data_IF_217334952305
#
_entry.id   IF_217334952305
#
_cell.length_a   1.000
_cell.length_b   1.000
_cell.length_c   1.000
_cell.angle_alpha   90.00
_cell.angle_beta   90.00
_cell.angle_gamma   90.00
#
_symmetry.space_group_name_H-M   'P 1'
#
loop_
_entity.id
_entity.type
_entity.pdbx_description
1 polymer ?
#
# COMPACT_ATOMS: atom_id res chain seq x y z
N UNK A 1 33.35 36.95 -49.89
CA UNK A 1 34.07 37.68 -49.24
C UNK A 1 33.50 37.49 -48.05
N UNK A 2 34.33 37.25 -46.82
CA UNK A 2 33.45 37.55 -45.67
C UNK A 2 34.39 38.89 -45.00
N UNK A 3 33.89 39.25 -44.26
CA UNK A 3 34.47 39.04 -42.92
C UNK A 3 33.60 39.17 -41.80
N UNK A 4 34.69 38.22 -40.12
CA UNK A 4 34.11 37.88 -39.41
C UNK A 4 34.45 39.33 -38.39
N UNK A 5 32.96 39.94 -37.31
CA UNK A 5 34.21 40.29 -36.13
C UNK A 5 33.00 39.62 -34.64
N UNK A 6 33.69 39.17 -33.92
CA UNK A 6 33.57 38.44 -31.94
C UNK A 6 32.93 39.37 -31.58
N UNK A 7 31.81 39.49 -31.15
CA UNK A 7 31.58 39.73 -29.58
C UNK A 7 30.64 38.73 -28.39
N UNK A 8 31.91 38.13 -27.47
CA UNK A 8 31.92 37.82 -26.51
C UNK A 8 30.81 38.28 -25.25
N UNK A 9 29.38 37.30 -25.29
CA UNK A 9 28.73 37.53 -23.69
C UNK A 9 28.65 36.10 -22.98
N UNK A 10 29.22 35.42 -22.35
CA UNK A 10 28.90 35.06 -20.64
C UNK A 10 29.15 35.83 -20.04
N UNK A 11 27.95 34.99 -18.65
CA UNK A 11 27.43 33.98 -18.10
C UNK A 11 26.40 34.37 -18.00
N UNK A 12 25.15 33.41 -17.39
CA UNK A 12 24.44 33.45 -16.06
C UNK A 12 23.61 31.80 -15.97
N UNK A 13 24.19 31.11 -15.18
CA UNK A 13 23.53 30.07 -14.68
C UNK A 13 22.70 31.03 -13.88
N UNK A 14 21.26 30.12 -14.19
CA UNK A 14 19.70 30.32 -13.37
C UNK A 14 20.07 28.81 -12.77
N UNK A 15 20.45 28.61 -11.60
CA UNK A 15 20.34 27.57 -10.82
C UNK A 15 18.63 27.66 -10.50
N UNK A 16 18.39 27.03 -11.17
CA UNK A 16 16.27 26.77 -10.86
C UNK A 16 16.96 25.65 -9.31
N UNK A 17 16.79 26.10 -7.98
CA UNK A 17 16.46 25.54 -7.17
C UNK A 17 15.23 24.81 -7.37
N UNK A 18 15.44 23.18 -7.72
CA UNK A 18 14.08 22.00 -7.41
C UNK A 18 13.90 22.24 -5.50
N UNK A 19 13.27 23.17 -5.27
CA UNK A 19 12.84 23.12 -3.95
C UNK A 19 11.92 21.59 -4.12
N UNK A 20 12.74 20.99 -3.76
CA UNK A 20 12.24 19.13 -2.68
C UNK A 20 11.13 19.88 -1.66
N UNK A 21 10.01 20.17 -2.43
CA UNK A 21 8.84 20.10 -1.14
C UNK A 21 8.52 18.55 -1.35
N UNK A 22 9.31 18.02 -0.34
CA UNK A 22 9.05 16.66 0.21
C UNK A 22 7.57 17.14 1.33
N UNK A 23 6.50 17.65 0.77
CA UNK A 23 5.41 17.32 1.82
C UNK A 23 5.43 15.97 2.50
N UNK A 24 6.55 15.63 3.14
CA UNK A 24 5.88 13.44 4.41
C UNK A 24 4.82 14.77 4.87
N UNK A 25 3.46 14.16 4.27
CA UNK A 25 2.37 14.09 5.02
C UNK A 25 2.61 13.88 6.37
N UNK A 26 1.95 14.87 7.54
CA UNK A 26 2.10 14.63 8.88
C UNK A 26 1.25 13.66 9.01
N UNK A 27 1.93 12.69 8.97
CA UNK A 27 1.32 10.97 10.26
C UNK A 27 0.26 11.37 11.45
N UNK A 28 -1.28 11.08 11.32
CA UNK A 28 -1.39 11.28 12.58
C UNK A 28 -0.43 10.59 13.61
N UNK A 29 -0.35 11.14 14.61
CA UNK A 29 0.41 10.97 16.29
C UNK A 29 -0.44 9.82 17.10
N UNK A 30 -0.71 8.77 16.62
CA UNK A 30 -1.15 8.21 17.67
C UNK A 30 -1.40 6.50 17.89
N UNK A 31 -0.88 5.86 16.79
CA UNK A 31 -0.80 4.34 16.87
C UNK A 31 0.52 3.91 17.47
N UNK A 32 0.40 2.73 18.42
CA UNK A 32 1.56 2.03 18.82
C UNK A 32 1.61 1.52 17.70
N UNK A 33 2.88 1.86 17.17
CA UNK A 33 3.92 0.91 15.65
C UNK A 33 4.49 -0.42 15.89
N UNK A 34 4.38 -1.68 15.42
CA UNK A 34 4.64 -2.54 15.98
C UNK A 34 5.47 -3.21 15.16
N UNK A 35 6.93 -3.55 15.58
CA UNK A 35 8.13 -4.35 14.82
C UNK A 35 7.80 -5.39 13.38
N UNK A 36 8.14 -4.62 12.32
CA UNK A 36 7.92 -5.71 11.56
C UNK A 36 9.12 -6.90 11.75
N UNK A 37 8.56 -8.22 10.90
CA UNK A 37 10.01 -9.01 11.43
C UNK A 37 11.35 -8.75 10.70
N UNK A 38 12.30 -10.07 11.54
CA UNK A 38 13.36 -10.13 11.06
C UNK A 38 13.01 -10.87 9.40
N UNK A 39 13.77 -9.91 8.62
CA UNK A 39 13.70 -10.51 6.86
C UNK A 39 13.98 -12.26 7.01
N UNK A 40 13.53 -13.53 6.61
CA UNK A 40 13.97 -14.04 6.40
C UNK A 40 14.71 -14.54 5.11
N UNK A 41 15.87 -15.14 5.75
CA UNK A 41 16.84 -15.63 4.62
C UNK A 41 16.27 -16.84 3.80
N UNK A 42 16.58 -16.36 2.34
CA UNK A 42 15.78 -17.25 1.63
C UNK A 42 15.61 -16.48 0.19
N UNK A 43 16.44 -17.17 -0.84
CA UNK A 43 16.33 -16.58 -2.44
C UNK A 43 14.94 -16.51 -2.87
N UNK A 44 13.29 -16.74 -1.97
CA UNK A 44 12.48 -16.93 -2.71
C UNK A 44 11.13 -16.29 -1.87
N UNK A 45 11.74 -14.98 -1.41
CA UNK A 45 10.80 -13.88 -0.93
C UNK A 45 10.40 -12.59 -1.58
N UNK A 46 8.82 -12.99 -2.09
CA UNK A 46 8.34 -11.56 -2.80
C UNK A 46 8.10 -10.82 -2.03
N UNK A 47 7.61 -10.83 -1.12
CA UNK A 47 7.31 -9.49 0.01
C UNK A 47 7.65 -9.65 1.17
N UNK A 48 8.45 -8.24 1.87
CA UNK A 48 8.64 -8.09 3.03
C UNK A 48 7.70 -7.15 3.65
N UNK A 49 7.47 -7.60 4.97
CA UNK A 49 6.61 -7.15 5.93
C UNK A 49 7.48 -5.87 6.02
N UNK A 50 6.81 -4.84 6.22
CA UNK A 50 7.32 -3.31 6.64
C UNK A 50 6.88 -2.48 7.89
N UNK A 51 6.78 -2.39 8.93
CA UNK A 51 6.90 -1.70 10.05
C UNK A 51 5.74 -0.52 9.80
N UNK A 52 6.38 0.75 9.25
CA UNK A 52 5.79 1.87 9.01
C UNK A 52 4.11 1.33 8.44
N UNK A 53 3.47 0.35 8.44
CA UNK A 53 2.59 0.11 8.11
C UNK A 53 1.46 -1.08 8.54
N UNK A 54 2.64 -1.50 9.66
CA UNK A 54 2.12 -3.22 9.99
C UNK A 54 1.46 -2.82 11.36
N UNK A 55 0.14 -3.06 11.38
CA UNK A 55 -0.56 -2.72 13.11
C UNK A 55 -2.24 -2.71 12.81
N UNK A 56 -2.93 -2.98 13.64
CA UNK A 56 -4.05 -2.06 13.75
C UNK A 56 -4.97 -0.49 13.81
N UNK A 57 -5.39 -0.58 12.64
CA UNK A 57 -5.84 0.46 12.25
C UNK A 57 -6.54 0.67 11.32
N UNK A 58 -7.98 1.60 10.75
CA UNK A 58 -8.66 1.91 9.72
C UNK A 58 -8.80 3.29 8.84
N UNK A 59 -7.28 4.09 8.96
CA UNK A 59 -6.52 4.97 8.64
C UNK A 59 -6.66 4.54 6.94
N UNK A 60 -6.70 5.10 5.97
CA UNK A 60 -6.12 5.20 4.79
C UNK A 60 -4.69 5.63 4.45
N UNK A 61 -3.84 5.13 3.48
CA UNK A 61 -2.22 5.55 3.37
C UNK A 61 -2.41 7.13 2.74
N UNK A 62 -3.29 7.36 2.39
CA UNK A 62 -3.52 8.77 2.00
C UNK A 62 -5.08 9.20 2.05
N UNK A 63 -4.94 10.81 2.43
CA UNK A 63 -5.94 11.55 2.59
C UNK A 63 -6.68 11.84 1.08
N UNK A 64 -8.18 11.11 0.99
CA UNK A 64 -8.54 11.43 -0.55
C UNK A 64 -9.75 12.49 -1.12
N UNK A 65 -9.88 12.94 -1.46
CA UNK A 65 -11.12 13.35 -1.87
C UNK A 65 -12.38 12.42 -2.21
N UNK A 66 -13.56 13.10 -1.40
CA UNK A 66 -15.08 12.20 -1.71
C UNK A 66 -15.14 12.08 -3.05
N UNK A 67 -14.66 13.15 -4.18
CA UNK A 67 -14.74 13.60 -5.44
C UNK A 67 -13.87 12.08 -6.40
N UNK A 68 -12.91 12.13 -5.78
CA UNK A 68 -11.75 10.81 -5.98
C UNK A 68 -12.40 9.48 -6.03
N UNK A 69 -13.37 9.19 -4.42
CA UNK A 69 -13.32 8.15 -4.06
C UNK A 69 -15.26 7.28 -4.56
N UNK A 70 -15.37 8.79 -5.92
CA UNK A 70 -16.64 8.47 -6.21
C UNK A 70 -18.05 7.99 -5.39
N UNK A 71 -18.36 6.97 -5.82
CA UNK A 71 -19.60 6.23 -4.60
C UNK A 71 -18.85 5.64 -3.75
N UNK A 72 -17.75 4.94 -3.69
CA UNK A 72 -17.49 4.17 -3.03
C UNK A 72 -17.17 4.88 -1.40
N UNK A 73 -17.39 6.12 -1.26
CA UNK A 73 -17.63 6.70 0.09
C UNK A 73 -18.63 6.88 0.43
N UNK A 74 -19.05 6.85 1.40
CA UNK A 74 -20.27 6.88 1.95
C UNK A 74 -20.03 7.30 4.16
N UNK A 75 -20.92 8.43 4.44
CA UNK A 75 -20.55 8.54 5.69
C UNK A 75 -18.84 9.17 5.93
N UNK A 76 -18.45 9.62 5.22
CA UNK A 76 -16.83 10.17 5.53
C UNK A 76 -16.17 8.84 5.52
N UNK A 77 -16.45 7.78 5.25
CA UNK A 77 -15.16 6.58 5.33
C UNK A 77 -15.71 5.87 3.63
N UNK A 78 -14.26 5.24 3.38
CA UNK A 78 -14.12 4.63 1.79
C UNK A 78 -14.81 2.80 2.62
N UNK A 79 -15.94 3.08 1.83
CA UNK A 79 -17.26 1.88 2.14
C UNK A 79 -16.19 0.68 1.80
N UNK A 80 -17.01 0.36 0.78
CA UNK A 80 -15.76 -0.75 -0.20
C UNK A 80 -15.88 -0.27 -1.88
N UNK A 81 -15.20 -1.18 -2.73
CA UNK A 81 -14.82 -0.70 -4.34
C UNK A 81 -13.33 -1.11 -4.53
N UNK A 82 -13.44 -0.65 -5.73
CA UNK A 82 -12.31 -0.84 -6.66
C UNK A 82 -12.09 0.53 -7.20
N UNK A 83 -10.84 1.71 -6.76
CA UNK A 83 -10.48 2.36 -7.38
C UNK A 83 -9.44 3.09 -7.30
N UNK A 84 -8.95 3.75 -8.81
CA UNK A 84 -7.72 4.13 -9.09
C UNK A 84 -8.00 5.82 -8.83
N UNK A 85 -7.03 6.24 -8.55
CA UNK A 85 -6.54 7.99 -7.98
C UNK A 85 -5.78 8.06 -8.29
N UNK A 86 -5.43 9.65 -8.70
CA UNK A 86 -4.49 10.58 -8.86
C UNK A 86 -4.25 10.73 -7.41
N UNK A 87 -2.86 10.40 -6.46
CA UNK A 87 -2.74 11.21 -5.22
C UNK A 87 -2.41 12.77 -5.61
N UNK A 88 -3.18 13.58 -4.88
CA UNK A 88 -2.95 14.88 -4.75
C UNK A 88 -1.68 15.35 -4.13
N UNK A 89 -0.85 16.17 -4.79
CA UNK A 89 0.03 17.01 -4.47
C UNK A 89 -0.36 18.08 -2.34
N UNK A 90 -1.16 17.97 -2.56
CA UNK A 90 -1.98 19.07 -1.32
C UNK A 90 -3.20 18.31 -0.73
N UNK A 91 -3.38 17.60 0.68
CA UNK A 91 -4.30 17.43 1.26
C UNK A 91 -5.73 17.93 1.08
N UNK A 92 -6.72 17.08 0.48
CA UNK A 92 -8.32 18.04 0.03
C UNK A 92 -8.44 18.52 1.30
N UNK A 93 -9.20 19.61 0.69
CA UNK A 93 -9.92 20.36 2.06
C UNK A 93 -10.91 19.47 2.84
N UNK A 94 -10.53 20.06 4.03
CA UNK A 94 -11.56 19.06 5.53
C UNK A 94 -12.73 18.43 5.42
N UNK A 95 -13.57 19.26 4.81
CA UNK A 95 -14.53 18.92 5.01
C UNK A 95 -15.53 17.66 3.21
N UNK A 96 -14.41 17.63 2.49
CA UNK A 96 -14.12 17.15 1.45
C UNK A 96 -13.34 15.38 1.53
N UNK A 97 -12.39 15.30 2.62
CA UNK A 97 -11.34 14.58 2.72
C UNK A 97 -11.89 13.22 3.50
N UNK A 98 -11.27 12.22 2.68
CA UNK A 98 -12.15 10.97 3.48
C UNK A 98 -10.65 10.02 3.67
N UNK A 99 -10.24 10.07 5.29
CA UNK A 99 -9.43 9.47 6.31
C UNK A 99 -9.35 7.86 6.44
N UNK A 100 -10.19 7.16 6.17
CA UNK A 100 -10.76 6.16 6.89
C UNK A 100 -11.48 5.01 5.74
N UNK A 101 -11.02 3.89 6.77
CA UNK A 101 -11.89 2.68 5.63
C UNK A 101 -13.00 2.50 6.80
N UNK A 102 -14.60 2.32 6.08
CA UNK A 102 -15.15 1.69 6.66
C UNK A 102 -14.90 0.47 7.22
N UNK A 103 -15.19 -0.15 8.78
CA UNK A 103 -14.86 -1.00 9.01
C UNK A 103 -16.20 -1.48 9.73
N UNK A 104 -16.59 -2.54 10.11
CA UNK A 104 -17.90 -3.25 10.58
C UNK A 104 -17.65 -3.05 12.13
N UNK A 105 -18.39 -2.91 13.07
CA UNK A 105 -18.67 -2.35 14.35
C UNK A 105 -17.77 -3.32 15.02
N UNK A 106 -18.08 -4.68 15.00
CA UNK A 106 -17.48 -6.06 15.63
C UNK A 106 -16.45 -6.45 15.45
N UNK A 107 -15.91 -5.98 14.37
CA UNK A 107 -14.28 -6.24 13.20
C UNK A 107 -13.39 -5.32 13.94
N UNK A 108 -11.78 -5.51 13.85
CA UNK A 108 -11.07 -4.54 13.88
C UNK A 108 -9.96 -4.52 12.48
N UNK A 109 -10.06 -3.80 11.80
CA UNK A 109 -8.78 -3.88 10.87
C UNK A 109 -7.25 -4.40 10.80
N UNK A 110 -6.53 -5.05 10.28
CA UNK A 110 -5.51 -5.35 10.36
C UNK A 110 -4.76 -5.01 9.16
N UNK A 111 -3.51 -3.91 9.26
CA UNK A 111 -2.93 -3.70 7.75
C UNK A 111 -1.34 -4.25 8.25
N UNK A 112 -1.31 -5.27 6.66
CA UNK A 112 0.01 -5.81 6.53
C UNK A 112 0.35 -4.65 5.55
N UNK A 113 1.84 -3.63 5.58
CA UNK A 113 2.41 -2.78 4.89
C UNK A 113 3.22 -4.36 4.51
N UNK A 114 3.83 -4.04 3.30
CA UNK A 114 4.63 -4.69 2.40
C UNK A 114 5.49 -3.74 1.37
N UNK A 115 7.09 -4.00 1.06
CA UNK A 115 7.29 -3.60 0.20
C UNK A 115 7.67 -4.74 -0.49
N UNK A 116 7.84 -4.82 -1.67
CA UNK A 116 8.16 -6.03 -2.25
C UNK A 116 9.87 -6.02 -2.70
N UNK A 117 10.30 -7.01 -2.54
CA UNK A 117 11.98 -6.90 -3.16
C UNK A 117 11.70 -8.04 -4.45
N UNK A 118 12.31 -6.62 -5.21
CA UNK A 118 12.68 -7.36 -6.93
C UNK A 118 13.76 -8.23 -6.63
N UNK A 119 13.50 -9.15 -6.65
CA UNK A 119 15.12 -10.14 -6.27
C UNK A 119 15.58 -10.18 -7.35
N UNK A 120 16.88 -9.24 -7.58
CA UNK A 120 18.31 -8.74 -8.86
C UNK A 120 18.13 -10.28 -9.80
N UNK A 121 17.36 -11.25 -10.00
CA UNK A 121 17.94 -12.35 -11.14
C UNK A 121 16.96 -11.46 -11.83
N UNK A 122 17.35 -11.20 -13.23
CA UNK A 122 16.99 -11.07 -14.70
C UNK A 122 15.27 -11.84 -15.12
N UNK A 123 15.29 -12.79 -14.76
CA UNK A 123 14.44 -13.67 -14.85
C UNK A 123 13.40 -13.94 -14.55
N UNK A 124 12.30 -13.48 -14.56
CA UNK A 124 11.11 -13.84 -14.80
C UNK A 124 9.82 -14.31 -13.91
N UNK A 125 10.15 -14.74 -12.80
CA UNK A 125 9.40 -15.17 -11.89
C UNK A 125 8.46 -14.28 -10.58
N UNK A 126 9.27 -13.86 -10.14
CA UNK A 126 8.34 -12.87 -8.37
C UNK A 126 7.29 -12.84 -9.24
N UNK A 127 6.69 -12.56 -10.19
CA UNK A 127 5.51 -11.34 -10.43
C UNK A 127 4.41 -12.28 -10.61
N UNK A 128 4.45 -13.70 -10.98
CA UNK A 128 3.65 -14.42 -11.20
C UNK A 128 2.95 -14.87 -10.34
N UNK A 129 3.57 -15.10 -9.04
CA UNK A 129 3.45 -14.84 -7.60
C UNK A 129 2.35 -14.20 -7.01
N UNK A 130 2.55 -12.43 -7.12
CA UNK A 130 1.56 -11.43 -6.90
C UNK A 130 0.27 -11.46 -7.19
N UNK A 131 -0.22 -11.95 -8.67
CA UNK A 131 -1.29 -12.02 -9.51
C UNK A 131 -2.20 -13.43 -9.36
N UNK A 132 -1.51 -14.54 -9.04
CA UNK A 132 -2.20 -15.67 -8.83
C UNK A 132 -2.02 -16.05 -7.07
N UNK A 133 -1.62 -14.95 -5.99
CA UNK A 133 -1.69 -15.12 -4.59
C UNK A 133 -1.93 -14.26 -3.87
N UNK A 134 -2.45 -13.27 -4.83
CA UNK A 134 -3.39 -11.75 -3.76
C UNK A 134 -4.60 -12.76 -3.53
N UNK A 135 -5.09 -13.80 -4.11
CA UNK A 135 -6.13 -14.60 -3.58
C UNK A 135 -6.29 -15.54 -2.69
N UNK A 136 -5.22 -15.43 -1.68
CA UNK A 136 -4.69 -16.77 -0.86
C UNK A 136 -3.61 -16.18 0.04
N UNK A 137 -4.05 -14.41 0.39
CA UNK A 137 -3.47 -13.97 1.49
C UNK A 137 -4.23 -14.48 2.55
N UNK A 138 -3.45 -14.66 3.78
CA UNK A 138 -4.20 -14.69 4.86
C UNK A 138 -3.49 -14.52 6.08
N UNK A 139 -4.10 -14.10 7.68
CA UNK A 139 -3.45 -13.67 9.14
C UNK A 139 -3.48 -15.21 9.75
N UNK A 140 -2.83 -15.84 10.22
CA UNK A 140 -2.94 -16.76 11.33
C UNK A 140 -2.92 -16.33 12.71
N UNK A 141 -4.07 -17.04 13.36
CA UNK A 141 -3.67 -16.27 15.13
C UNK A 141 -3.14 -17.40 15.64
N UNK A 142 -2.93 -17.23 17.24
CA UNK A 142 -2.12 -18.46 18.02
C UNK A 142 -3.17 -19.32 18.38
N UNK A 143 -4.58 -19.43 18.20
CA UNK A 143 -5.25 -20.43 17.79
C UNK A 143 -5.20 -21.23 16.90
N UNK A 144 -4.90 -20.60 15.79
CA UNK A 144 -4.99 -21.44 14.54
C UNK A 144 -6.24 -21.27 13.32
N UNK A 145 -7.13 -19.88 13.57
CA UNK A 145 -8.22 -19.61 13.03
C UNK A 145 -7.34 -18.95 11.66
N UNK A 146 -7.90 -18.81 10.58
CA UNK A 146 -7.35 -17.60 9.21
C UNK A 146 -8.53 -16.49 9.27
N UNK A 147 -7.39 -15.63 8.99
CA UNK A 147 -8.73 -14.19 8.43
C UNK A 147 -7.87 -14.03 7.07
N UNK A 148 -8.46 -13.77 6.20
CA UNK A 148 -8.16 -13.52 4.86
C UNK A 148 -8.13 -12.34 4.06
N UNK A 149 -7.43 -11.68 3.37
CA UNK A 149 -7.34 -10.57 2.99
C UNK A 149 -8.51 -9.99 2.37
N UNK A 150 -8.77 -8.95 2.70
CA UNK A 150 -10.26 -8.26 2.49
C UNK A 150 -10.39 -7.00 1.41
N UNK A 151 -8.94 -7.20 1.38
CA UNK A 151 -8.39 -5.47 0.07
C UNK A 151 -7.16 -5.29 0.41
N UNK A 152 -6.56 -4.51 0.12
CA UNK A 152 -5.22 -4.05 -0.61
C UNK A 152 -4.90 -2.30 -1.32
N UNK A 153 -4.27 -1.88 -0.81
CA UNK A 153 -3.76 -0.71 -1.70
C UNK A 153 -2.19 -0.66 -2.55
N UNK A 154 -2.25 -0.36 -3.24
CA UNK A 154 -0.52 0.21 -3.53
C UNK A 154 -0.61 1.61 -4.05
N UNK A 155 0.43 2.47 -3.70
CA UNK A 155 0.52 3.79 -4.17
C UNK A 155 2.07 3.64 -4.89
N UNK A 156 2.21 4.61 -6.06
CA UNK A 156 3.61 4.34 -6.57
C UNK A 156 3.62 5.58 -7.57
N UNK A 157 4.38 5.77 -8.28
CA UNK A 157 4.71 7.04 -9.42
C UNK A 157 4.14 6.00 -10.73
N UNK A 158 3.13 6.39 -11.58
CA UNK A 158 2.93 5.92 -12.82
C UNK A 158 2.73 7.21 -13.67
N UNK A 159 3.53 6.89 -14.79
CA UNK A 159 2.90 8.35 -15.81
C UNK A 159 3.46 9.83 -15.77
N UNK A 160 4.40 9.41 -14.52
CA UNK A 160 5.22 10.47 -14.20
C UNK A 160 3.42 11.37 -12.74
N UNK A 161 2.97 10.80 -12.35
CA UNK A 161 2.22 11.21 -11.33
C UNK A 161 1.72 10.01 -10.03
N UNK A 162 2.21 10.69 -9.01
CA UNK A 162 1.81 9.81 -7.93
C UNK A 162 0.41 9.42 -7.89
N UNK A 163 -0.15 7.78 -7.98
CA UNK A 163 -1.14 7.40 -8.37
C UNK A 163 -1.63 6.75 -6.67
N UNK A 164 -2.32 6.47 -6.96
CA UNK A 164 -3.24 4.86 -5.59
C UNK A 164 -4.18 4.37 -6.60
N UNK A 165 -4.41 2.57 -6.39
CA UNK A 165 -5.07 1.70 -6.44
C UNK A 165 -5.57 1.35 -5.28
N UNK A 166 -6.73 1.47 -5.03
CA UNK A 166 -7.37 0.63 -3.57
C UNK A 166 -8.51 0.22 -3.80
N UNK A 167 -8.15 -1.42 -3.50
CA UNK A 167 -9.63 -1.99 -3.38
C UNK A 167 -9.99 -2.90 -2.05
N UNK A 168 -11.02 -2.39 -1.54
CA UNK A 168 -11.78 -2.92 -0.09
C UNK A 168 -13.12 -3.62 -0.30
N UNK A 169 -13.60 -4.75 -0.03
CA UNK A 169 -14.88 -5.37 0.10
C UNK A 169 -14.92 -6.20 1.32
N UNK A 170 -15.38 -5.32 2.36
CA UNK A 170 -15.68 -5.69 3.58
C UNK A 170 -16.93 -6.59 3.98
N UNK A 171 -17.92 -6.73 2.94
CA UNK A 171 -18.96 -7.47 3.05
C UNK A 171 -19.02 -8.84 2.02
N UNK A 172 -18.04 -8.84 1.62
CA UNK A 172 -17.62 -10.32 0.80
C UNK A 172 -18.41 -11.61 1.08
N UNK A 173 -18.92 -12.02 0.63
CA UNK A 173 -19.47 -13.84 0.58
C UNK A 173 -18.65 -14.54 0.84
N UNK A 174 -17.63 -14.42 0.11
CA UNK A 174 -16.71 -15.47 -0.02
C UNK A 174 -15.36 -14.78 0.11
N UNK A 175 -14.78 -14.94 1.00
CA UNK A 175 -13.33 -14.03 1.79
C UNK A 175 -12.11 -14.65 1.23
N UNK A 176 -11.83 -15.86 0.58
CA UNK A 176 -11.14 -16.36 -0.05
C UNK A 176 -10.66 -15.57 -1.72
N UNK A 177 -11.53 -15.49 -2.11
CA UNK A 177 -12.33 -14.54 -3.76
C UNK A 177 -12.45 -13.01 -3.61
N UNK A 178 -12.67 -12.52 -2.61
CA UNK A 178 -12.88 -11.35 -2.22
C UNK A 178 -12.23 -10.48 -3.62
N UNK A 179 -10.71 -10.38 -3.52
CA UNK A 179 -10.26 -9.75 -4.54
C UNK A 179 -9.91 -10.17 -5.74
N UNK A 180 -10.03 -8.87 -6.51
CA UNK A 180 -9.60 -8.75 -8.04
C UNK A 180 -8.45 -8.44 -8.49
N UNK A 181 -8.00 -8.20 -9.72
CA UNK A 181 -6.50 -8.32 -10.20
C UNK A 181 -6.57 -6.72 -9.89
N UNK A 182 -5.35 -6.30 -10.03
CA UNK A 182 -4.44 -5.02 -10.37
C UNK A 182 -5.02 -4.53 -11.54
N UNK A 183 -5.88 -3.17 -11.53
CA UNK A 183 -5.89 -2.40 -13.22
C UNK A 183 -4.88 -1.70 -13.57
N UNK A 184 -4.23 -0.72 -12.86
CA UNK A 184 -3.05 0.36 -13.25
C UNK A 184 -2.20 -0.10 -12.74
N UNK A 185 -1.65 -0.88 -11.71
CA UNK A 185 -0.39 -1.27 -11.16
C UNK A 185 -0.12 -2.59 -11.77
N UNK A 186 -0.11 -2.67 -13.26
CA UNK A 186 0.22 -4.19 -13.61
C UNK A 186 1.33 -4.64 -13.48
N UNK A 187 1.94 -5.63 -13.99
CA UNK A 187 3.12 -6.42 -13.93
C UNK A 187 4.52 -5.35 -14.26
N UNK A 188 4.36 -4.97 -15.91
CA UNK A 188 5.10 -4.01 -16.43
C UNK A 188 5.18 -2.75 -15.57
N UNK A 189 4.22 -2.29 -15.33
CA UNK A 189 4.30 -0.51 -14.11
C UNK A 189 5.34 -0.81 -13.47
N UNK A 190 4.63 -1.87 -12.47
CA UNK A 190 5.43 -2.04 -11.18
C UNK A 190 7.10 -2.81 -11.35
N UNK A 191 7.24 -3.65 -12.59
CA UNK A 191 8.45 -3.81 -12.72
C UNK A 191 9.48 -2.62 -13.21
N UNK A 192 9.16 -1.57 -13.87
CA UNK A 192 10.01 -0.27 -13.95
C UNK A 192 9.92 0.76 -12.47
N UNK A 193 8.59 0.43 -11.47
CA UNK A 193 8.84 1.24 -10.52
C UNK A 193 9.46 0.73 -9.24
N UNK A 194 10.39 1.85 -8.37
CA UNK A 194 11.20 1.14 -7.14
C UNK A 194 10.56 1.76 -6.11
N UNK A 195 9.69 2.78 -6.08
CA UNK A 195 9.19 3.27 -5.11
C UNK A 195 7.95 2.92 -4.27
N UNK A 196 7.17 1.85 -4.71
CA UNK A 196 5.81 1.42 -4.27
C UNK A 196 5.68 0.97 -3.09
N UNK A 197 4.89 1.62 -2.31
CA UNK A 197 3.92 1.15 -1.25
C UNK A 197 2.82 -0.13 -1.42
N UNK A 198 2.44 -0.93 -1.04
CA UNK A 198 1.96 -1.63 -0.67
C UNK A 198 1.11 -2.18 0.95
N UNK A 199 -0.50 -2.10 0.99
CA UNK A 199 -0.67 -2.72 2.15
C UNK A 199 -1.75 -3.40 2.05
N UNK A 200 -2.24 -4.82 2.67
CA UNK A 200 -2.94 -5.72 2.36
C UNK A 200 -3.98 -5.12 3.72
N UNK A 201 -5.28 -5.55 3.61
CA UNK A 201 -5.81 -5.18 4.46
C UNK A 201 -7.02 -6.48 5.34
N UNK A 202 -6.96 -6.32 6.23
CA UNK A 202 -7.86 -7.40 7.10
C UNK A 202 -8.70 -6.97 8.12
N UNK A 203 -10.37 -7.80 7.70
CA UNK A 203 -11.21 -7.86 8.75
C UNK A 203 -10.65 -9.10 9.87
N UNK A 204 -10.22 -8.61 11.47
CA UNK A 204 -9.98 -9.64 12.16
C UNK A 204 -10.77 -9.41 13.80
N UNK A 205 -11.11 -10.67 14.18
CA UNK A 205 -12.33 -9.98 15.46
C UNK A 205 -11.14 -9.17 16.29
N UNK A 206 -11.80 -8.73 17.76
CA UNK A 206 -11.34 -8.37 18.61
C UNK A 206 -10.93 -8.96 19.77
N UNK A 207 -9.58 -8.75 20.21
CA UNK A 207 -9.16 -9.80 21.49
C UNK A 207 -8.23 -10.78 20.96
N UNK A 208 -7.71 -10.99 19.54
CA UNK A 208 -7.24 -12.04 18.62
C UNK A 208 -5.56 -11.73 18.58
N UNK A 209 -4.35 -12.80 19.24
CA UNK A 209 -3.12 -12.29 18.32
C UNK A 209 -2.95 -12.92 17.26
N UNK A 210 -2.51 -12.04 16.24
CA UNK A 210 -2.36 -13.01 15.07
C UNK A 210 -0.11 -13.11 15.26
N UNK A 211 -0.08 -14.05 15.20
CA UNK A 211 1.58 -14.94 15.05
C UNK A 211 2.09 -14.79 13.70
N UNK A 212 1.31 -15.30 12.32
CA UNK A 212 1.83 -15.26 11.24
C UNK A 212 1.00 -14.77 9.99
N UNK A 213 2.22 -14.25 8.99
CA UNK A 213 1.50 -14.06 8.23
C UNK A 213 1.61 -14.64 6.69
N UNK A 214 0.46 -15.30 6.01
CA UNK A 214 0.74 -16.32 4.68
C UNK A 214 1.02 -15.40 3.14
N UNK A 215 1.77 -15.43 2.71
CA UNK A 215 2.07 -15.15 1.47
C UNK A 215 1.79 -16.31 0.24
N UNK A 216 1.27 -17.19 1.06
CA UNK A 216 0.86 -18.10 -0.11
C UNK A 216 0.47 -19.49 0.75
N UNK A 217 0.23 -20.91 0.41
CA UNK A 217 -0.03 -22.11 0.83
C UNK A 217 1.31 -22.68 1.42
N UNK A 218 1.86 -22.38 0.84
CA UNK A 218 3.48 -22.93 1.19
C UNK A 218 4.43 -21.86 1.94
N UNK A 219 4.19 -20.60 2.10
CA UNK A 219 4.99 -19.82 2.69
C UNK A 219 4.23 -19.52 3.69
N UNK A 220 5.27 -18.76 4.99
CA UNK A 220 4.59 -18.97 6.03
C UNK A 220 5.74 -17.87 6.39
N UNK A 221 5.08 -16.45 6.59
CA UNK A 221 5.85 -15.59 7.44
C UNK A 221 5.69 -15.24 9.13
N UNK A 222 6.70 -16.05 10.10
CA UNK A 222 6.58 -15.51 11.32
C UNK A 222 6.26 -14.26 11.80
N UNK A 223 5.54 -13.41 12.36
CA UNK A 223 5.85 -11.98 12.45
C UNK A 223 6.48 -12.10 13.78
N UNK A 224 8.02 -11.40 13.32
CA UNK A 224 8.42 -10.98 14.76
C UNK A 224 8.19 -10.31 16.34
N UNK A 225 6.88 -9.46 15.95
CA UNK A 225 6.23 -9.07 16.99
C UNK A 225 4.62 -9.78 16.62
N UNK A 226 4.16 -10.70 17.10
CA UNK A 226 2.58 -10.90 17.35
C UNK A 226 2.05 -9.56 17.19
N UNK A 227 0.90 -9.48 16.04
CA UNK A 227 -0.08 -8.25 16.39
C UNK A 227 -1.20 -8.37 17.19
N UNK A 228 -1.34 -7.91 18.49
CA UNK A 228 -2.57 -7.86 19.41
C UNK A 228 -3.88 -7.25 19.29
N UNK A 229 -4.70 -7.37 18.52
CA UNK A 229 -5.67 -7.25 18.53
C UNK A 229 -6.84 -6.65 19.56
N UNK A 230 -6.84 -5.39 19.75
CA UNK A 230 -7.78 -5.04 20.59
C UNK A 230 -8.73 -5.46 20.79
N UNK A 231 -9.82 -5.20 21.74
CA UNK A 231 -11.47 -5.34 21.95
C UNK A 231 -12.09 -3.77 21.94
#
# INVERSE_FOLDING_TARGET
>A
EEPQDESSHAPVAQQTETADASTSGRRPSGNTRTPAGERPKGRTHVLNTIEERTGVYDDLPLALSASALAQAARGGKFREGHIVADTPDDLPPEGERITKFWVPEDKRMVQIGNEYVMAGSFLGRPLELARSTLKQWYLRTADGRNYFARGWYIEATADGKRQIEIQWWPEAEVEERALEDMRKFTRNVMATQRDYKMGLLFLVDPGVTITHFHTSSRTAETLTKPIEVPN
#
